data_IF_521994057477
#
_entry.id   IF_521994057477
#
_cell.length_a   1.000
_cell.length_b   1.000
_cell.length_c   1.000
_cell.angle_alpha   90.00
_cell.angle_beta   90.00
_cell.angle_gamma   90.00
#
_symmetry.space_group_name_H-M   'P 1'
#
loop_
_entity.id
_entity.type
_entity.pdbx_description
1 polymer ?
#
# COMPACT_ATOMS: atom_id res chain seq x y z
N UNK A 1 -15.18 -0.30 7.46
CA UNK A 1 -13.74 -0.01 7.79
C UNK A 1 -13.24 1.00 6.04
N UNK A 2 -13.14 2.31 6.44
CA UNK A 2 -12.18 3.07 5.44
C UNK A 2 -11.00 2.40 4.72
N UNK A 3 -11.05 1.53 3.65
CA UNK A 3 -9.67 1.19 3.08
C UNK A 3 -8.33 2.38 2.78
N UNK A 4 -9.45 3.46 2.03
CA UNK A 4 -8.42 4.48 1.15
C UNK A 4 -8.13 5.97 2.25
N UNK A 5 -7.74 6.53 2.26
CA UNK A 5 -7.04 8.01 2.98
C UNK A 5 -8.33 8.82 1.98
N UNK A 6 -9.06 9.40 2.77
CA UNK A 6 -10.24 10.54 1.62
C UNK A 6 -9.81 12.09 2.44
N UNK A 7 -9.32 13.11 1.81
CA UNK A 7 -9.32 14.27 1.58
C UNK A 7 -7.58 14.51 1.86
N UNK A 8 -7.35 13.55 1.44
CA UNK A 8 -5.39 13.73 1.77
C UNK A 8 -4.44 14.42 0.19
N UNK A 9 -3.03 14.66 0.39
CA UNK A 9 -2.74 14.91 -0.86
C UNK A 9 -2.62 14.17 -1.59
N UNK A 10 -2.87 12.68 -2.13
CA UNK A 10 -3.26 11.43 -2.57
C UNK A 10 -4.16 11.72 -3.64
N UNK A 11 -4.98 12.98 -3.10
CA UNK A 11 -6.23 13.24 -4.00
C UNK A 11 -6.82 11.97 -3.93
N UNK A 12 -8.68 12.06 -4.71
CA UNK A 12 -9.62 11.13 -4.58
C UNK A 12 -9.15 9.40 -5.24
N UNK A 13 -8.68 8.24 -4.47
CA UNK A 13 -8.41 7.57 -4.85
C UNK A 13 -9.24 6.44 -4.89
N UNK A 14 -8.99 5.48 -6.16
CA UNK A 14 -9.94 4.76 -6.44
C UNK A 14 -9.78 3.34 -6.55
N UNK A 15 -9.67 2.19 -6.05
CA UNK A 15 -9.64 0.95 -6.25
C UNK A 15 -9.50 0.11 -7.36
N UNK A 16 -8.30 -0.43 -7.83
CA UNK A 16 -8.04 -1.15 -8.86
C UNK A 16 -8.27 -2.70 -8.62
N UNK A 17 -7.10 -3.06 -8.17
CA UNK A 17 -7.41 -4.35 -8.06
C UNK A 17 -6.90 -4.93 -6.76
N UNK A 18 -7.04 -5.91 -6.05
CA UNK A 18 -6.39 -6.45 -4.75
C UNK A 18 -5.56 -7.50 -4.81
N UNK A 19 -4.39 -7.89 -4.74
CA UNK A 19 -3.73 -8.75 -5.10
C UNK A 19 -3.57 -10.14 -3.74
N UNK A 20 -3.53 -9.17 -2.79
CA UNK A 20 -3.31 -10.32 -1.45
C UNK A 20 -4.12 -9.89 -0.90
N UNK A 21 -5.08 -10.72 -0.13
CA UNK A 21 -6.51 -10.44 0.76
C UNK A 21 -6.53 -11.63 1.53
N UNK A 22 -5.55 -11.82 2.41
CA UNK A 22 -5.54 -12.98 3.44
C UNK A 22 -6.28 -11.97 4.79
N UNK A 23 -6.91 -12.11 5.69
CA UNK A 23 -7.85 -11.45 6.62
C UNK A 23 -8.05 -10.22 6.61
N UNK A 24 -7.99 -9.71 5.11
CA UNK A 24 -8.16 -8.24 4.56
C UNK A 24 -6.81 -8.45 3.88
N UNK A 25 -7.41 -6.61 2.81
CA UNK A 25 -6.56 -6.75 1.93
C UNK A 25 -5.36 -5.76 2.54
N UNK A 26 -3.89 -6.95 2.03
CA UNK A 26 -2.82 -6.58 2.60
C UNK A 26 -1.65 -6.19 1.29
N UNK A 27 -2.33 -6.30 0.07
CA UNK A 27 -1.62 -5.52 -0.93
C UNK A 27 -2.54 -5.21 -2.33
N UNK A 28 -2.59 -3.58 -2.60
CA UNK A 28 -3.76 -4.07 -3.81
C UNK A 28 -3.42 -2.44 -4.30
N UNK A 29 -3.96 -2.29 -5.34
CA UNK A 29 -3.18 -0.73 -6.34
C UNK A 29 -4.78 0.32 -6.48
N UNK A 30 -4.24 0.90 -6.09
CA UNK A 30 -4.88 2.52 -6.79
C UNK A 30 -4.84 3.12 -7.88
N UNK A 31 -5.32 4.13 -7.86
CA UNK A 31 -5.72 5.37 -9.05
C UNK A 31 -6.00 6.52 -8.36
N UNK A 32 -5.53 7.37 -8.64
CA UNK A 32 -6.10 8.74 -8.22
C UNK A 32 -6.70 9.57 -9.11
N UNK A 33 -7.27 10.95 -9.47
CA UNK A 33 -8.28 11.50 -10.25
C UNK A 33 -7.33 11.66 -11.32
N UNK A 34 -6.05 12.19 -10.99
CA UNK A 34 -5.24 11.93 -12.07
C UNK A 34 -4.28 11.24 -13.06
N UNK A 35 -5.46 9.77 -12.42
CA UNK A 35 -4.82 8.83 -13.41
C UNK A 35 -3.13 8.25 -12.70
N UNK A 36 -2.62 8.90 -12.04
CA UNK A 36 -1.28 8.47 -11.01
C UNK A 36 -2.10 7.05 -10.51
N UNK A 37 -0.90 5.81 -10.70
CA UNK A 37 -1.26 4.51 -9.88
C UNK A 37 -0.20 4.76 -8.50
N UNK A 38 -1.01 3.73 -7.62
CA UNK A 38 -0.25 3.59 -6.41
C UNK A 38 -0.25 2.37 -6.21
N UNK A 39 0.57 1.57 -5.57
CA UNK A 39 0.87 0.18 -4.99
C UNK A 39 0.71 0.66 -3.50
N UNK A 40 0.45 -0.49 -3.24
CA UNK A 40 -0.64 -0.37 -1.70
C UNK A 40 -0.23 -1.53 -0.65
N UNK A 41 0.56 -0.96 0.37
CA UNK A 41 1.06 -2.89 0.83
C UNK A 41 0.32 -2.07 2.30
N UNK A 42 -0.21 -3.29 3.23
CA UNK A 42 -0.32 -3.09 4.79
C UNK A 42 1.02 -2.53 5.37
N UNK A 43 1.03 -1.59 6.38
CA UNK A 43 2.24 -1.77 6.70
C UNK A 43 1.90 -1.67 8.19
N UNK A 44 0.37 -2.36 8.48
CA UNK A 44 0.49 -2.69 10.01
C UNK A 44 -0.42 -2.13 10.72
N UNK A 45 -0.81 -2.16 12.21
CA UNK A 45 -1.69 -2.16 12.49
C UNK A 45 -0.81 -1.39 13.75
N UNK A 46 -1.38 0.32 14.76
CA UNK A 46 -0.43 0.57 15.39
C UNK A 46 -1.53 1.63 16.50
N UNK A 47 -1.12 1.51 17.10
CA UNK A 47 -1.97 2.46 18.44
C UNK A 47 -3.06 1.34 19.26
N UNK A 48 -2.17 0.12 19.06
CA UNK A 48 -3.77 -0.64 19.69
C UNK A 48 -4.32 -0.96 18.59
N UNK A 49 -4.08 -0.77 17.16
CA UNK A 49 -5.10 -1.15 16.43
C UNK A 49 -6.21 -0.08 15.97
N UNK A 50 -5.95 0.84 16.54
CA UNK A 50 -7.19 2.34 16.45
C UNK A 50 -6.45 3.17 15.07
N UNK A 51 -5.29 2.55 14.87
CA UNK A 51 -5.11 3.47 13.30
C UNK A 51 -4.31 2.28 12.83
N UNK A 52 -4.51 2.11 11.66
CA UNK A 52 -3.97 1.00 10.57
C UNK A 52 -2.96 2.01 9.60
N UNK A 53 -1.91 2.08 9.60
CA UNK A 53 -1.30 2.01 8.20
C UNK A 53 -0.74 1.52 6.99
N UNK A 54 -0.82 2.22 5.89
CA UNK A 54 -0.68 1.73 4.80
C UNK A 54 0.27 2.53 4.02
N UNK A 55 1.28 1.54 3.47
CA UNK A 55 2.85 2.20 2.79
C UNK A 55 2.30 2.52 0.87
N UNK A 56 2.60 3.31 0.43
CA UNK A 56 2.09 3.78 -1.29
C UNK A 56 3.71 3.86 -1.89
N UNK A 57 3.44 3.31 -2.96
CA UNK A 57 4.68 3.82 -3.96
C UNK A 57 3.53 4.32 -5.03
N UNK A 58 4.18 5.47 -5.66
CA UNK A 58 3.65 5.29 -7.29
C UNK A 58 4.51 4.68 -7.92
N UNK A 59 3.90 3.67 -9.01
CA UNK A 59 4.00 2.99 -10.16
C UNK A 59 3.18 3.25 -11.29
N UNK A 60 3.94 2.79 -12.29
CA UNK A 60 3.92 2.72 -13.98
C UNK A 60 3.36 1.62 -13.90
N UNK A 61 2.43 0.91 -14.65
CA UNK A 61 1.69 -0.31 -15.54
C UNK A 61 2.74 -1.04 -15.58
N UNK A 62 3.89 -0.95 -16.42
CA UNK A 62 5.22 -1.77 -16.62
C UNK A 62 5.78 -2.41 -15.27
N UNK A 63 6.06 -2.01 -14.08
CA UNK A 63 6.31 -1.55 -12.59
C UNK A 63 5.72 -2.06 -12.05
N UNK A 64 4.09 -2.58 -12.27
CA UNK A 64 3.29 -3.35 -11.71
C UNK A 64 3.26 -4.53 -12.02
N UNK A 65 3.22 -4.65 -13.65
CA UNK A 65 3.38 -6.07 -14.09
C UNK A 65 4.55 -6.79 -13.75
N UNK A 66 5.84 -6.27 -13.51
CA UNK A 66 7.05 -6.54 -13.12
C UNK A 66 7.03 -7.34 -12.19
N UNK A 67 6.47 -6.43 -11.19
CA UNK A 67 6.09 -6.44 -9.30
C UNK A 67 5.32 -8.23 -9.30
N UNK A 68 4.31 -8.35 -10.21
CA UNK A 68 3.40 -9.11 -10.21
C UNK A 68 4.17 -10.54 -10.82
N UNK A 69 4.69 -10.18 -11.55
CA UNK A 69 5.64 -11.54 -12.27
C UNK A 69 6.57 -11.81 -11.66
N UNK A 70 6.86 -11.53 -10.57
CA UNK A 70 8.33 -12.14 -9.29
C UNK A 70 9.44 -11.30 -10.11
N UNK A 71 9.63 -10.03 -10.97
CA UNK A 71 10.81 -9.80 -11.52
C UNK A 71 11.57 -8.68 -10.98
N UNK A 72 10.66 -8.46 -10.09
CA UNK A 72 10.96 -7.19 -9.55
C UNK A 72 10.66 -7.53 -7.98
N UNK A 73 11.56 -6.97 -6.89
CA UNK A 73 11.01 -7.95 -5.71
C UNK A 73 10.46 -6.31 -4.97
N UNK A 74 8.80 -6.90 -3.97
CA UNK A 74 8.39 -6.09 -3.64
C UNK A 74 8.62 -5.18 -2.67
N UNK A 75 9.55 -5.87 -1.80
CA UNK A 75 10.72 -5.02 -1.11
C UNK A 75 11.76 -3.87 -1.58
N UNK A 76 12.00 -4.57 -2.38
CA UNK A 76 13.40 -3.54 -2.95
C UNK A 76 12.27 -2.34 -3.66
N UNK A 77 11.28 -2.77 -4.22
CA UNK A 77 10.51 -1.35 -5.01
C UNK A 77 9.95 -0.65 -3.48
N UNK A 78 9.62 -0.80 -2.79
CA UNK A 78 9.29 0.05 -1.62
C UNK A 78 10.09 0.79 -1.32
N UNK A 79 11.84 -0.18 -0.78
CA UNK A 79 12.83 0.46 -0.49
C UNK A 79 13.85 1.42 -1.34
N UNK A 80 13.30 1.10 -2.38
CA UNK A 80 14.17 1.98 -3.27
C UNK A 80 13.02 3.34 -4.00
N UNK A 81 11.75 3.37 -3.84
CA UNK A 81 11.10 4.31 -4.06
C UNK A 81 11.57 5.69 -4.07
N UNK A 82 11.33 6.17 -4.95
CA UNK A 82 12.15 7.66 -4.99
C UNK A 82 11.12 8.51 -3.95
N UNK A 83 10.06 7.76 -3.74
CA UNK A 83 8.09 8.39 -3.43
C UNK A 83 8.04 7.68 -2.33
N UNK A 84 7.85 7.27 -1.30
CA UNK A 84 6.96 6.70 -0.42
C UNK A 84 6.31 7.73 0.63
N UNK A 85 4.82 6.94 0.86
CA UNK A 85 3.58 7.64 1.68
C UNK A 85 3.48 6.69 2.64
N UNK A 86 3.02 7.21 3.48
CA UNK A 86 2.25 6.26 4.94
C UNK A 86 1.15 7.06 4.99
N UNK A 87 -0.24 6.16 4.77
CA UNK A 87 -1.09 7.03 5.25
C UNK A 87 -1.41 6.50 6.41
N UNK A 88 -1.98 7.02 7.55
CA UNK A 88 -2.74 6.83 8.60
C UNK A 88 -3.93 6.79 9.10
N UNK A 89 -4.68 5.45 8.60
CA UNK A 89 -6.42 5.38 8.80
C UNK A 89 -7.06 5.10 9.96
N UNK A 90 -7.63 6.19 11.19
CA UNK A 90 -7.97 5.84 12.42
C UNK A 90 -9.20 5.06 12.12
N UNK A 91 -9.52 4.55 13.47
CA UNK A 91 -11.29 3.41 13.76
C UNK A 91 -11.99 4.49 13.94
N UNK A 92 -13.58 4.39 13.62
CA UNK A 92 -14.35 4.82 14.08
C UNK A 92 -14.40 5.31 15.26
N UNK A 93 -14.63 6.68 16.17
CA UNK A 93 -14.76 6.78 17.53
C UNK A 93 -13.63 7.71 18.06
N UNK A 94 -12.09 7.46 17.36
CA UNK A 94 -11.16 8.37 17.83
C UNK A 94 -11.13 9.73 17.43
N UNK A 95 -11.91 10.21 16.55
CA UNK A 95 -12.41 11.32 16.14
C UNK A 95 -11.22 11.92 15.13
N UNK A 96 -10.33 11.12 14.60
CA UNK A 96 -8.92 11.97 13.85
C UNK A 96 -9.62 11.43 12.18
N UNK A 97 -9.11 12.65 11.74
CA UNK A 97 -9.38 12.14 10.11
C UNK A 97 -7.83 11.85 9.93
N UNK A 98 -7.99 10.91 8.07
CA UNK A 98 -7.13 10.48 7.96
C UNK A 98 -5.99 11.18 7.30
N UNK A 99 -4.95 10.47 7.64
CA UNK A 99 -3.47 11.50 7.45
C UNK A 99 -2.57 10.56 6.29
N UNK A 100 -1.73 11.44 5.67
CA UNK A 100 -0.61 10.81 4.42
C UNK A 100 0.84 11.82 5.24
N UNK A 101 1.86 11.24 5.33
CA UNK A 101 2.91 11.81 5.14
C UNK A 101 4.23 10.92 4.10
N UNK A 102 4.67 11.85 3.77
CA UNK A 102 5.80 11.26 2.71
C UNK A 102 7.25 10.93 3.70
N UNK A 103 7.16 9.55 3.32
CA UNK A 103 8.38 9.37 4.27
C UNK A 103 9.84 9.62 3.50
N UNK A 104 10.85 10.00 4.11
CA UNK A 104 12.28 10.13 3.44
C UNK A 104 13.26 8.87 4.28
N UNK A 105 14.61 9.51 3.33
CA UNK A 105 15.37 8.32 3.56
C UNK A 105 15.61 8.07 5.36
N UNK A 106 15.65 9.30 5.98
CA UNK A 106 15.71 8.76 7.47
C UNK A 106 14.53 8.00 8.43
N UNK A 107 13.99 8.12 7.84
CA UNK A 107 12.60 7.93 8.68
C UNK A 107 11.86 6.59 7.81
N UNK A 108 12.21 5.70 7.22
CA UNK A 108 12.21 4.73 6.46
C UNK A 108 12.05 3.70 7.00
N UNK A 109 12.85 3.43 8.15
CA UNK A 109 13.12 2.33 8.95
C UNK A 109 12.19 2.37 10.09
N UNK A 110 10.63 3.63 10.50
CA UNK A 110 10.57 3.63 10.99
C UNK A 110 9.13 2.89 11.10
N UNK A 111 8.82 2.42 9.74
CA UNK A 111 7.49 1.91 8.88
C UNK A 111 7.81 0.41 8.38
N UNK A 112 7.11 -0.12 8.85
CA UNK A 112 7.07 -2.04 8.29
C UNK A 112 6.80 -1.87 7.01
N UNK A 113 7.62 -2.48 5.91
CA UNK A 113 7.53 -2.34 4.04
C UNK A 113 7.52 -4.00 4.18
N UNK A 114 7.10 -4.48 3.02
CA UNK A 114 7.35 -5.81 2.61
C UNK A 114 8.71 -6.15 2.80
N UNK A 115 8.74 -7.27 3.63
CA UNK A 115 10.12 -8.69 3.92
C UNK A 115 10.50 -8.56 2.81
N UNK A 116 11.48 -9.33 2.80
CA UNK A 116 12.72 -9.04 1.66
C UNK A 116 12.04 -10.42 0.78
N UNK A 117 11.60 -11.71 1.13
CA UNK A 117 10.91 -13.02 1.21
C UNK A 117 9.08 -12.31 0.41
N UNK A 118 8.57 -11.10 0.56
CA UNK A 118 6.83 -11.76 0.03
C UNK A 118 7.11 -11.05 -1.02
N UNK A 119 6.10 -12.55 -1.67
CA UNK A 119 5.90 -12.18 -2.79
C UNK A 119 4.30 -12.85 -2.73
N UNK A 120 3.85 -12.47 -3.78
CA UNK A 120 2.31 -12.74 -3.84
C UNK A 120 2.20 -14.04 -4.48
N UNK A 121 1.36 -15.04 -3.70
CA UNK A 121 1.20 -15.75 -4.55
C UNK A 121 -0.08 -16.11 -5.53
N UNK A 122 0.26 -16.87 -6.93
CA UNK A 122 -0.78 -16.90 -7.95
C UNK A 122 -1.96 -17.36 -7.27
N UNK A 123 -3.06 -17.32 -7.26
CA UNK A 123 -3.99 -17.87 -6.98
C UNK A 123 -3.94 -19.06 -8.32
N UNK A 124 -3.79 -20.31 -7.82
CA UNK A 124 -4.29 -21.56 -8.22
C UNK A 124 -5.23 -21.43 -8.75
N UNK A 125 -5.05 -21.03 -10.55
CA UNK A 125 -6.43 -21.69 -11.49
C UNK A 125 -6.45 -23.00 -11.02
N UNK A 126 -7.88 -22.68 -10.52
CA UNK A 126 -8.74 -24.25 -10.22
C UNK A 126 -8.15 -24.86 -12.00
N UNK A 127 -7.87 -25.62 -11.96
CA UNK A 127 -7.64 -26.34 -13.09
C UNK A 127 -9.16 -26.65 -13.66
N UNK A 128 -9.84 -26.16 -14.53
CA UNK A 128 -11.12 -26.70 -14.37
C UNK A 128 -11.07 -28.44 -15.55
#
# INVERSE_FOLDING_TARGET
>A
MNLLPTGTQLGKLELLEIYEDFLGPKCFSVKNEHTQRYLVYWSGDYDEGTCIKWAYIPVTKPLLASLLNNKVSFHDAFHQAAELYIASIYSDGVGKSAKVERVNGMNRHLVNLPPINYIIEPEEACMI
#
